data_IF_802830074822
#
_entry.id   IF_802830074822
#
_cell.length_a   1.000
_cell.length_b   1.000
_cell.length_c   1.000
_cell.angle_alpha   90.00
_cell.angle_beta   90.00
_cell.angle_gamma   90.00
#
_symmetry.space_group_name_H-M   'P 1'
#
loop_
_entity.id
_entity.type
_entity.pdbx_description
1 polymer ?
#
# COMPACT_ATOMS: atom_id res chain seq x y z
N UNK A 1 -5.26 12.63 11.98
CA UNK A 1 -5.31 12.45 10.54
C UNK A 1 -3.90 12.25 10.00
N UNK A 2 -3.96 10.77 9.61
CA UNK A 2 -2.75 10.40 9.09
C UNK A 2 -2.85 10.31 7.27
N UNK A 3 -1.31 10.87 7.11
CA UNK A 3 -1.08 11.03 5.70
C UNK A 3 -0.93 9.57 4.86
N UNK A 4 -1.48 9.18 4.05
CA UNK A 4 -0.83 7.88 3.24
C UNK A 4 -0.69 8.23 1.97
N UNK A 5 0.41 7.85 1.30
CA UNK A 5 0.57 7.50 0.04
C UNK A 5 0.41 6.23 -0.78
N UNK A 6 -0.43 6.64 -1.91
CA UNK A 6 -0.97 5.45 -2.53
C UNK A 6 0.77 4.71 -3.31
N UNK A 7 1.03 3.35 -3.00
CA UNK A 7 2.21 2.63 -3.10
C UNK A 7 1.76 1.73 -4.18
N UNK A 8 0.90 0.53 -4.51
CA UNK A 8 0.38 -0.36 -5.32
C UNK A 8 -1.18 -0.11 -5.18
N UNK A 9 -1.68 -0.29 -6.23
CA UNK A 9 -3.27 -0.51 -6.75
C UNK A 9 -3.32 -1.81 -7.82
N UNK A 10 -4.04 -2.46 -7.28
CA UNK A 10 -4.63 -3.53 -8.62
C UNK A 10 -5.95 -2.78 -9.02
N UNK A 11 -6.32 -2.61 -10.38
CA UNK A 11 -7.06 -1.71 -11.21
C UNK A 11 -8.08 -3.12 -11.38
N UNK A 12 -8.76 -3.69 -11.00
CA UNK A 12 -9.44 -4.84 -11.51
C UNK A 12 -10.91 -3.88 -12.11
N UNK A 13 -10.80 -4.01 -13.37
CA UNK A 13 -11.56 -3.52 -14.43
C UNK A 13 -13.04 -3.42 -13.91
N UNK A 14 -13.79 -2.27 -13.25
CA UNK A 14 -15.08 -2.06 -12.88
C UNK A 14 -16.53 -3.23 -12.81
N UNK A 15 -16.31 -3.71 -13.89
CA UNK A 15 -17.40 -4.39 -14.30
C UNK A 15 -17.80 -5.58 -13.31
N UNK A 16 -17.36 -6.13 -12.44
CA UNK A 16 -17.66 -6.65 -11.35
C UNK A 16 -18.14 -6.04 -10.48
N UNK A 17 -19.42 -5.89 -10.13
CA UNK A 17 -20.04 -5.38 -8.65
C UNK A 17 -19.81 -5.91 -7.63
N UNK A 18 -19.46 -7.37 -7.24
CA UNK A 18 -19.31 -8.31 -6.53
C UNK A 18 -17.86 -9.47 -5.92
N UNK A 19 -16.92 -8.36 -6.31
CA UNK A 19 -15.68 -9.33 -6.18
C UNK A 19 -15.28 -9.49 -4.67
N UNK A 20 -14.98 -10.23 -4.33
CA UNK A 20 -14.50 -10.36 -2.93
C UNK A 20 -13.03 -10.77 -2.82
N UNK A 21 -12.54 -10.48 -3.57
CA UNK A 21 -11.17 -10.66 -3.93
C UNK A 21 -10.34 -9.58 -3.38
N UNK A 22 -9.98 -9.42 -2.07
CA UNK A 22 -8.81 -8.34 -1.20
C UNK A 22 -8.59 -7.07 -1.56
N UNK A 23 -7.20 -6.09 -1.01
CA UNK A 23 -7.42 -4.79 -1.02
C UNK A 23 -6.61 -4.57 -2.06
N UNK A 24 -7.57 -3.22 -3.06
CA UNK A 24 -7.00 -3.10 -4.45
C UNK A 24 -6.15 -1.98 -4.07
N UNK A 25 -5.49 -1.60 -3.33
CA UNK A 25 -5.10 0.07 -2.52
C UNK A 25 -4.23 -0.48 -1.88
N UNK A 26 -2.63 -0.41 -1.76
CA UNK A 26 -1.60 -0.21 -0.47
C UNK A 26 -1.55 1.23 -0.83
N UNK A 27 -1.65 1.72 0.62
CA UNK A 27 -0.94 2.42 0.53
C UNK A 27 0.26 2.87 1.67
N UNK A 28 0.95 4.22 2.30
CA UNK A 28 2.29 3.53 2.83
C UNK A 28 2.14 5.57 3.61
N UNK A 29 2.02 5.47 4.98
CA UNK A 29 2.24 6.62 5.79
C UNK A 29 3.99 6.04 6.13
N UNK A 30 4.63 7.18 5.89
CA UNK A 30 6.09 7.30 6.27
C UNK A 30 6.10 8.08 7.53
N UNK A 31 4.97 8.78 8.13
CA UNK A 31 4.73 9.25 9.33
C UNK A 31 4.68 8.39 10.71
N UNK A 32 4.34 7.28 10.28
CA UNK A 32 3.78 6.76 11.06
C UNK A 32 4.55 4.97 10.65
N UNK A 33 4.93 5.18 9.48
CA UNK A 33 5.83 3.34 9.45
C UNK A 33 4.45 2.48 9.29
N UNK A 34 3.70 2.99 8.87
CA UNK A 34 2.56 1.77 8.00
C UNK A 34 1.64 1.85 6.90
N UNK A 35 1.65 0.51 6.35
CA UNK A 35 0.88 0.35 5.50
C UNK A 35 -0.63 0.22 5.87
N UNK A 36 -1.16 0.83 4.89
CA UNK A 36 -3.22 1.04 4.98
C UNK A 36 -3.20 0.09 3.75
N UNK A 37 -3.84 -0.93 3.92
CA UNK A 37 -4.96 -2.03 2.95
C UNK A 37 -6.21 -1.42 2.71
N UNK A 38 -6.62 -1.04 1.70
CA UNK A 38 -7.82 -0.58 1.07
C UNK A 38 -8.78 -2.00 0.65
N UNK A 39 -10.03 -2.20 0.78
CA UNK A 39 -10.96 -2.64 -0.04
C UNK A 39 -11.57 -1.95 -0.56
N UNK A 40 -12.10 -2.13 -2.25
CA UNK A 40 -12.51 -1.28 -3.11
C UNK A 40 -14.06 -1.79 -2.83
N UNK A 41 -14.98 -1.20 -3.83
CA UNK A 41 -16.49 -1.03 -3.58
C UNK A 41 -16.94 -2.03 -3.21
N UNK A 42 -17.47 -2.45 -2.51
CA UNK A 42 -18.60 -3.13 -2.24
C UNK A 42 -19.03 -3.44 -0.60
N UNK A 43 -18.18 -3.57 0.08
CA UNK A 43 -18.63 -3.94 1.71
C UNK A 43 -17.86 -2.83 2.69
N UNK A 44 -18.53 -1.26 2.33
CA UNK A 44 -17.69 -0.39 3.47
C UNK A 44 -16.37 -0.12 3.16
N UNK A 45 -15.72 1.37 3.52
CA UNK A 45 -13.95 1.45 3.36
C UNK A 45 -13.63 0.41 4.79
N UNK A 46 -13.52 -1.19 5.02
CA UNK A 46 -12.73 -1.92 5.91
C UNK A 46 -11.29 -1.90 5.31
N UNK A 47 -10.96 -0.91 5.50
CA UNK A 47 -9.38 -0.75 5.55
C UNK A 47 -8.47 -1.61 6.81
N UNK A 48 -7.53 -2.29 6.74
CA UNK A 48 -6.84 -2.65 7.73
C UNK A 48 -5.12 -2.17 7.78
N UNK A 49 -4.62 -1.36 8.50
CA UNK A 49 -3.16 -0.90 9.09
C UNK A 49 -2.18 -1.88 9.59
N UNK A 50 -1.36 -2.61 9.01
CA UNK A 50 -0.42 -3.26 8.93
C UNK A 50 0.92 -2.18 9.31
N UNK A 51 2.05 -2.52 10.62
CA UNK A 51 3.07 -1.73 10.95
C UNK A 51 4.05 -2.51 9.30
N UNK A 52 5.00 -1.56 9.08
CA UNK A 52 6.25 -1.70 8.52
C UNK A 52 7.08 -2.73 8.91
N UNK A 53 7.45 -2.91 10.28
CA UNK A 53 8.17 -4.24 10.87
C UNK A 53 7.28 -5.48 10.66
N UNK A 54 5.96 -5.56 10.18
CA UNK A 54 5.41 -6.89 10.11
C UNK A 54 5.00 -6.97 8.32
N UNK A 55 5.75 -6.30 8.06
CA UNK A 55 5.66 -6.35 5.95
C UNK A 55 6.25 -7.85 5.93
N UNK A 56 7.74 -8.06 6.54
CA UNK A 56 8.49 -9.15 6.42
C UNK A 56 7.90 -10.10 6.70
N UNK A 57 6.64 -10.98 7.27
CA UNK A 57 6.14 -11.96 8.36
C UNK A 57 5.27 -12.44 6.62
N UNK A 58 5.64 -14.09 7.11
CA UNK A 58 4.95 -15.29 6.38
C UNK A 58 3.55 -14.71 5.51
N UNK A 59 2.92 -14.14 6.69
CA UNK A 59 1.60 -14.20 6.77
C UNK A 59 1.15 -13.25 5.32
N UNK A 60 2.27 -12.03 5.34
CA UNK A 60 1.75 -11.15 4.13
C UNK A 60 2.43 -11.45 3.20
N UNK A 61 3.45 -12.66 2.89
CA UNK A 61 4.12 -12.34 1.64
C UNK A 61 2.51 -13.03 0.74
N UNK A 62 2.02 -13.76 1.21
CA UNK A 62 0.95 -13.86 -0.21
C UNK A 62 0.05 -12.53 -0.07
N UNK A 63 -0.15 -11.62 0.08
CA UNK A 63 -1.01 -10.52 0.20
C UNK A 63 -0.01 -9.80 -0.90
N UNK A 64 0.79 -9.77 -0.68
CA UNK A 64 1.85 -9.04 -1.83
C UNK A 64 1.93 -9.80 -2.76
N UNK A 65 2.20 -10.44 -2.78
CA UNK A 65 2.62 -12.22 -4.14
C UNK A 65 0.86 -11.57 -4.83
N UNK A 66 -0.11 -11.28 -4.68
CA UNK A 66 -1.53 -11.68 -5.30
C UNK A 66 -1.75 -10.16 -5.84
N UNK A 67 -1.32 -9.02 -4.99
CA UNK A 67 -1.32 -7.68 -5.62
C UNK A 67 -0.06 -7.20 -6.28
N UNK A 68 1.42 -8.22 -6.76
CA UNK A 68 2.31 -8.01 -7.57
C UNK A 68 2.57 -7.11 -6.69
N UNK A 69 3.15 -6.82 -5.64
CA UNK A 69 3.44 -6.05 -4.70
C UNK A 69 4.54 -6.10 -4.02
N UNK A 70 5.34 -7.24 -4.18
CA UNK A 70 5.86 -8.17 -3.16
C UNK A 70 7.43 -7.25 -3.11
N UNK A 71 7.66 -5.80 -3.87
CA UNK A 71 8.80 -4.99 -3.58
C UNK A 71 8.62 -4.02 -3.06
N UNK A 72 7.31 -4.08 -2.30
CA UNK A 72 7.20 -2.99 -0.81
C UNK A 72 7.59 -3.46 -0.16
N UNK A 73 8.02 -4.46 0.72
CA UNK A 73 8.60 -4.84 1.99
C UNK A 73 9.97 -4.74 1.65
N UNK A 74 10.83 -5.09 0.34
CA UNK A 74 12.13 -4.95 0.58
C UNK A 74 12.74 -3.30 -0.05
N UNK A 75 11.54 -2.17 -1.07
CA UNK A 75 11.60 -1.06 -0.36
C UNK A 75 11.99 -0.58 1.07
N UNK A 76 10.56 -1.12 2.11
CA UNK A 76 10.67 -0.76 3.50
C UNK A 76 11.93 -0.90 4.10
N UNK A 77 12.13 -2.00 3.95
CA UNK A 77 13.68 -2.59 4.30
C UNK A 77 14.56 -1.69 3.92
N UNK A 78 15.25 -1.43 2.68
CA UNK A 78 16.06 -0.69 2.60
C UNK A 78 15.99 0.71 2.54
N UNK A 79 14.94 1.22 2.87
CA UNK A 79 14.50 2.64 2.59
C UNK A 79 14.63 3.44 3.78
N UNK A 80 15.82 4.17 4.43
CA UNK A 80 15.43 4.75 5.54
C UNK A 80 14.99 6.11 5.02
N UNK A 81 13.92 6.22 4.63
CA UNK A 81 13.54 7.88 4.22
C UNK A 81 13.73 8.70 5.38
N UNK A 82 14.24 9.67 5.41
CA UNK A 82 14.61 10.37 6.24
C UNK A 82 13.61 12.18 6.15
N UNK A 83 13.26 12.09 5.49
CA UNK A 83 12.20 12.93 5.42
C UNK A 83 11.07 12.72 3.99
N UNK A 84 9.85 13.55 3.60
CA UNK A 84 9.11 13.30 2.84
C UNK A 84 9.30 13.53 1.21
N UNK A 85 10.42 14.18 0.93
CA UNK A 85 11.24 14.44 -0.43
C UNK A 85 12.13 13.26 -0.68
N UNK A 86 12.36 12.64 0.49
CA UNK A 86 12.88 11.70 -0.15
C UNK A 86 12.18 9.73 -0.42
N UNK A 87 11.12 10.38 0.38
CA UNK A 87 10.00 9.25 -0.10
C UNK A 87 9.44 9.43 -1.43
N UNK A 88 9.01 10.57 -1.64
CA UNK A 88 8.51 10.44 -2.99
C UNK A 88 9.41 10.60 -4.28
N UNK A 89 10.49 10.76 -3.82
CA UNK A 89 11.55 10.69 -4.71
C UNK A 89 12.01 9.10 -5.33
N UNK A 90 11.74 8.26 -4.14
CA UNK A 90 12.01 6.94 -4.19
C UNK A 90 10.47 6.10 -5.01
N UNK A 91 9.42 6.80 -4.43
CA UNK A 91 8.48 6.59 -5.49
C UNK A 91 8.48 6.82 -7.07
N UNK A 92 8.89 7.89 -7.26
CA UNK A 92 8.96 8.39 -8.70
C UNK A 92 9.89 7.69 -9.14
N UNK A 93 11.20 6.90 -8.81
CA UNK A 93 12.39 6.43 -9.14
C UNK A 93 11.50 4.80 -9.85
N UNK A 94 10.69 4.48 -8.64
CA UNK A 94 9.82 3.24 -8.93
C UNK A 94 8.31 3.48 -10.14
N UNK A 95 8.85 4.71 -10.19
CA UNK A 95 7.40 5.19 -11.28
C UNK A 95 5.55 4.96 -11.08
N UNK A 96 5.91 4.69 -9.72
CA UNK A 96 4.52 4.98 -8.58
C UNK A 96 3.92 6.44 -8.84
N UNK A 97 2.50 6.02 -9.67
CA UNK A 97 1.80 7.58 -9.45
C UNK A 97 1.82 8.07 -7.66
N UNK A 98 2.34 9.25 -7.57
CA UNK A 98 2.18 9.74 -6.36
C UNK A 98 0.39 10.09 -6.18
N UNK A 99 -0.02 9.28 -5.15
CA UNK A 99 -1.73 9.98 -4.86
C UNK A 99 -1.46 9.71 -3.26
N UNK A 100 -2.55 10.72 -2.50
CA UNK A 100 -2.41 11.02 -1.16
C UNK A 100 -3.68 10.72 -0.71
N UNK A 101 -4.01 10.24 0.13
CA UNK A 101 -4.83 10.23 1.02
C UNK A 101 -4.69 10.54 2.44
N UNK A 102 -6.12 10.41 3.26
CA UNK A 102 -6.05 10.93 4.72
C UNK A 102 -6.96 9.98 4.84
N UNK A 103 -6.64 9.39 6.04
CA UNK A 103 -7.18 8.34 6.87
C UNK A 103 -7.37 8.91 8.33
#
# INVERSE_FOLDING_TARGET
MKDFYVIAKKDLEPNLPHSTDWPKIIAYSYEDEKLLFLAGKGHGISGFELPASETGASDWTDLFLELNATWIPDLLKNSNFSCLDDFLKSLKKLNIPIEKMQA
#
